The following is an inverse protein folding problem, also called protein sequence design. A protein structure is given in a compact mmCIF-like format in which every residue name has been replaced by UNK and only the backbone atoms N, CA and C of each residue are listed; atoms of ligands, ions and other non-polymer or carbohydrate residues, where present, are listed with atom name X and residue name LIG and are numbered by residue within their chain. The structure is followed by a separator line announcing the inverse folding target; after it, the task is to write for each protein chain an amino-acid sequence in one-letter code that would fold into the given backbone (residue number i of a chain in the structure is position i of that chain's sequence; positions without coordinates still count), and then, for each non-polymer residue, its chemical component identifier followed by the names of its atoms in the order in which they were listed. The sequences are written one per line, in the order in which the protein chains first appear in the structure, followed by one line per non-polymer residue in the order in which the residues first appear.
data_IF_449637270861
#
_entry.id   IF_449637270861
#
_cell.length_a   1.000
_cell.length_b   1.000
_cell.length_c   1.000
_cell.angle_alpha   90.00
_cell.angle_beta   90.00
_cell.angle_gamma   90.00
#
_symmetry.space_group_name_H-M   'P 1'
#
loop_
_entity.id
_entity.type
_entity.pdbx_description
1 polymer ?
#
# COMPACT_ATOMS: atom_id res chain seq x y z
N UNK A 1 -5.18 27.52 -21.25
CA UNK A 1 -4.26 27.14 -20.47
C UNK A 1 -4.58 25.46 -20.22
N UNK A 2 -3.48 24.30 -20.61
CA UNK A 2 -3.81 23.42 -20.66
C UNK A 2 -3.48 23.04 -19.11
N UNK A 3 -5.07 22.51 -18.44
CA UNK A 3 -4.86 21.41 -17.24
C UNK A 3 -4.41 20.23 -17.46
N UNK A 4 -3.16 19.67 -17.63
CA UNK A 4 -2.87 18.63 -17.77
C UNK A 4 -3.43 17.92 -16.87
N UNK A 5 -4.01 16.76 -16.69
CA UNK A 5 -4.41 15.40 -15.69
C UNK A 5 -3.57 15.99 -14.59
N UNK A 6 -3.86 15.56 -13.62
CA UNK A 6 -2.99 15.42 -12.39
C UNK A 6 -2.20 13.93 -12.20
N UNK A 7 -0.94 13.89 -12.16
CA UNK A 7 -0.48 12.89 -12.43
C UNK A 7 -0.98 11.80 -10.99
N UNK A 8 -0.26 10.64 -11.40
CA UNK A 8 -0.88 9.47 -10.66
C UNK A 8 0.51 9.07 -10.00
N UNK A 9 0.26 9.08 -8.44
CA UNK A 9 1.47 8.43 -7.77
C UNK A 9 1.35 6.82 -7.25
N UNK A 10 1.96 6.40 -7.61
CA UNK A 10 2.03 4.62 -7.12
C UNK A 10 2.54 4.44 -6.29
N UNK A 11 2.21 3.76 -4.86
CA UNK A 11 2.77 2.91 -3.93
C UNK A 11 2.52 1.64 -3.89
N UNK A 12 3.71 1.33 -3.69
CA UNK A 12 3.47 -0.89 -3.51
C UNK A 12 3.21 -0.90 -2.16
N UNK A 13 2.97 -2.52 -1.82
CA UNK A 13 2.93 -3.02 -0.53
C UNK A 13 4.15 -3.55 0.00
N UNK A 14 4.20 -3.98 1.16
CA UNK A 14 5.38 -4.57 1.98
C UNK A 14 6.08 -5.73 0.73
N UNK A 15 7.16 -5.69 0.59
CA UNK A 15 8.16 -6.78 -0.15
C UNK A 15 7.69 -6.87 -1.44
N UNK A 16 7.17 -5.20 -1.84
CA UNK A 16 7.13 -5.37 -3.09
C UNK A 16 7.85 -4.37 -3.46
N UNK A 17 7.89 -3.82 -4.74
CA UNK A 17 8.63 -2.42 -5.19
C UNK A 17 7.64 -1.37 -6.57
N UNK A 18 7.72 -0.36 -6.94
CA UNK A 18 7.51 0.31 -7.79
C UNK A 18 7.37 -0.73 -9.23
N UNK A 19 8.52 -1.28 -9.57
CA UNK A 19 8.67 -2.00 -10.87
C UNK A 19 7.61 -3.33 -10.56
N UNK A 20 7.96 -4.03 -9.48
CA UNK A 20 7.39 -5.12 -9.60
C UNK A 20 5.66 -5.28 -9.02
N UNK A 21 5.30 -4.56 -8.35
CA UNK A 21 4.01 -4.36 -8.04
C UNK A 21 3.34 -3.81 -9.18
N UNK A 22 3.50 -2.35 -9.90
CA UNK A 22 2.88 -1.67 -11.11
C UNK A 22 3.38 -1.82 -12.63
N UNK A 23 4.72 -2.07 -12.68
CA UNK A 23 5.31 -2.18 -14.51
C UNK A 23 5.01 -3.28 -14.52
N UNK A 24 5.54 -4.75 -14.16
CA UNK A 24 5.46 -5.78 -14.39
C UNK A 24 3.95 -6.12 -14.86
N UNK A 25 3.16 -6.20 -14.06
CA UNK A 25 1.58 -6.44 -14.46
C UNK A 25 1.27 -5.30 -15.20
N UNK A 26 1.91 -4.56 -15.97
CA UNK A 26 1.26 -3.87 -16.82
C UNK A 26 0.40 -2.51 -16.88
N UNK A 27 0.16 -2.07 -15.29
CA UNK A 27 -0.98 -1.40 -14.76
C UNK A 27 -0.36 0.51 -15.53
N UNK A 28 0.40 0.28 -15.04
CA UNK A 28 1.64 1.47 -15.55
C UNK A 28 1.39 1.95 -17.05
N UNK A 29 1.52 0.82 -18.11
CA UNK A 29 1.45 1.15 -19.34
C UNK A 29 -0.62 1.59 -19.28
N UNK A 30 -1.39 1.30 -19.00
CA UNK A 30 -2.47 1.38 -18.89
C UNK A 30 -3.35 2.77 -18.72
N UNK A 31 -2.25 3.23 -17.58
CA UNK A 31 -2.22 4.76 -17.03
C UNK A 31 -1.52 5.98 -18.13
N UNK A 32 -0.52 5.02 -19.01
CA UNK A 32 0.63 5.58 -19.62
C UNK A 32 -0.52 6.03 -21.07
N UNK A 33 -1.62 4.90 -21.60
CA UNK A 33 -2.45 4.54 -22.60
C UNK A 33 -3.37 5.46 -22.43
N UNK A 34 -3.75 6.06 -21.19
CA UNK A 34 -4.68 7.05 -20.94
C UNK A 34 -5.04 8.51 -20.84
N UNK A 35 -3.17 8.71 -20.93
CA UNK A 35 -2.43 10.02 -20.93
C UNK A 35 -2.23 10.21 -19.71
N UNK A 36 -2.25 9.79 -18.75
CA UNK A 36 -1.61 9.93 -17.07
C UNK A 36 -0.37 10.03 -16.93
N UNK A 37 0.36 11.01 -16.55
CA UNK A 37 1.49 11.15 -15.85
C UNK A 37 1.71 10.13 -14.61
N UNK A 38 2.58 8.98 -14.41
CA UNK A 38 2.80 8.34 -12.99
C UNK A 38 4.06 8.52 -12.63
N UNK A 39 3.88 8.69 -11.50
CA UNK A 39 5.02 8.72 -10.45
C UNK A 39 5.14 7.58 -9.44
N UNK A 40 6.00 6.43 -9.77
CA UNK A 40 6.48 5.64 -9.36
C UNK A 40 7.38 5.88 -7.89
N UNK A 41 6.74 5.40 -6.81
CA UNK A 41 7.94 5.21 -5.34
C UNK A 41 8.10 3.92 -4.99
N UNK A 42 9.67 3.79 -4.35
CA UNK A 42 9.82 2.84 -3.59
C UNK A 42 9.83 3.24 -2.33
N UNK A 43 9.40 2.79 -1.25
CA UNK A 43 9.21 3.10 0.16
C UNK A 43 10.73 2.25 0.47
N UNK A 44 10.93 3.51 1.67
CA UNK A 44 11.76 2.93 2.48
C UNK A 44 12.43 1.09 2.68
N UNK A 45 13.22 0.80 2.72
CA UNK A 45 13.56 -0.95 3.01
C UNK A 45 13.01 -1.65 1.41
N UNK A 46 12.83 -1.04 0.49
CA UNK A 46 12.06 -2.04 -0.55
C UNK A 46 12.99 -1.23 -2.07
N UNK A 47 12.55 -1.82 -3.07
CA UNK A 47 12.97 -1.49 -4.77
C UNK A 47 14.48 -1.03 -4.33
N UNK A 48 14.83 0.36 -5.39
CA UNK A 48 15.90 0.83 -5.31
C UNK A 48 15.84 1.93 -4.22
N UNK A 49 15.57 1.88 -3.30
CA UNK A 49 15.44 2.78 -1.65
C UNK A 49 16.38 1.71 -1.51
N UNK A 50 17.47 3.12 0.20
CA UNK A 50 18.20 2.78 1.18
C UNK A 50 17.21 1.69 1.57
N UNK A 51 18.08 0.75 1.94
CA UNK A 51 17.71 -0.58 3.47
C UNK A 51 18.43 -0.87 4.85
N UNK A 52 17.73 0.20 5.52
CA UNK A 52 18.52 0.31 6.62
C UNK A 52 17.89 -1.06 7.44
N UNK A 53 18.82 -1.59 8.45
CA UNK A 53 18.35 -2.56 9.20
C UNK A 53 17.60 -2.33 10.76
N UNK A 54 17.86 -1.22 10.99
CA UNK A 54 17.15 -0.44 12.16
C UNK A 54 15.72 -0.22 12.28
N UNK A 55 15.22 -0.86 13.04
CA UNK A 55 13.26 -0.70 13.21
C UNK A 55 13.02 1.08 13.26
N UNK A 56 13.72 1.58 13.67
CA UNK A 56 13.36 3.04 14.10
C UNK A 56 13.99 3.91 13.08
N UNK A 57 14.10 3.42 11.56
CA UNK A 57 14.38 4.33 10.57
C UNK A 57 13.30 3.94 9.71
N UNK A 58 12.35 3.28 10.13
CA UNK A 58 10.93 3.54 9.22
C UNK A 58 9.97 3.84 10.69
N UNK A 59 10.14 4.78 11.43
CA UNK A 59 9.10 5.74 12.03
C UNK A 59 8.60 6.11 11.05
N UNK A 60 8.78 6.85 9.90
CA UNK A 60 7.99 7.40 9.02
C UNK A 60 8.31 7.56 7.22
N UNK A 61 7.56 6.25 6.92
CA UNK A 61 7.21 5.78 5.72
C UNK A 61 6.65 6.90 4.48
N UNK A 62 6.25 8.15 4.80
CA UNK A 62 5.87 8.80 4.34
C UNK A 62 6.96 9.84 3.38
N UNK A 63 8.07 10.17 4.16
CA UNK A 63 9.10 11.04 3.34
C UNK A 63 9.49 10.25 2.07
N UNK A 64 9.95 9.58 1.50
CA UNK A 64 9.93 8.85 0.19
C UNK A 64 8.80 9.52 -0.77
N UNK A 65 7.67 9.75 -0.30
CA UNK A 65 6.65 10.06 -1.16
C UNK A 65 6.67 11.50 -1.47
N UNK A 66 6.57 12.25 -0.10
CA UNK A 66 6.80 13.22 -0.10
C UNK A 66 7.77 13.90 -1.25
N UNK A 67 9.68 13.59 -1.06
CA UNK A 67 10.08 14.09 -1.84
C UNK A 67 10.20 14.00 -3.11
N UNK A 68 9.31 13.12 -3.76
CA UNK A 68 8.31 13.66 -5.01
C UNK A 68 7.44 14.07 -5.84
N UNK A 69 6.50 14.44 -4.62
CA UNK A 69 5.06 15.02 -4.75
C UNK A 69 5.58 16.27 -5.21
N UNK A 70 4.68 16.85 -6.21
CA UNK A 70 4.82 18.28 -7.27
C UNK A 70 4.17 19.23 -6.11
N UNK A 71 4.10 20.38 -6.14
CA UNK A 71 3.56 21.48 -5.40
C UNK A 71 2.62 21.69 -5.53
N UNK A 72 1.40 20.77 -6.39
CA UNK A 72 0.07 20.76 -6.78
C UNK A 72 -0.42 19.38 -6.22
N UNK A 73 -1.62 19.05 -5.74
CA UNK A 73 -2.43 17.87 -5.64
C UNK A 73 -2.32 17.28 -6.95
N UNK A 74 -2.21 16.13 -6.37
CA UNK A 74 -2.15 14.40 -7.42
C UNK A 74 -2.81 13.38 -6.96
N UNK A 75 -3.30 12.36 -7.76
CA UNK A 75 -3.67 10.67 -7.40
C UNK A 75 -3.12 10.32 -6.81
N UNK A 76 -3.60 9.47 -5.86
CA UNK A 76 -2.72 8.39 -5.65
C UNK A 76 -3.13 7.07 -5.38
N UNK A 77 -2.58 6.05 -5.81
CA UNK A 77 -2.69 4.79 -5.41
C UNK A 77 -1.74 3.95 -4.68
N UNK A 78 -2.24 3.65 -3.79
CA UNK A 78 -1.36 2.45 -2.58
C UNK A 78 -1.94 1.28 -2.55
N UNK A 79 -1.22 0.08 -2.51
CA UNK A 79 -1.69 -1.35 -2.22
C UNK A 79 -0.87 -1.90 -0.77
N UNK A 80 -1.97 -1.83 0.60
CA UNK A 80 -1.11 -2.78 1.42
C UNK A 80 -0.69 -1.17 2.35
N UNK A 81 0.50 -1.74 2.37
CA UNK A 81 1.72 -0.82 3.51
C UNK A 81 1.51 0.15 2.54
N UNK A 82 1.54 0.71 1.33
CA UNK A 82 1.45 2.13 0.57
C UNK A 82 0.10 2.99 0.58
N UNK A 83 -0.86 1.71 0.65
CA UNK A 83 -2.26 2.26 1.11
C UNK A 83 -1.96 3.08 2.21
N UNK A 84 -1.48 2.19 3.34
CA UNK A 84 -1.32 2.80 4.61
C UNK A 84 -0.81 4.02 4.75
N UNK A 85 0.44 4.06 4.50
CA UNK A 85 1.32 5.42 4.30
C UNK A 85 0.92 6.46 3.20
N UNK A 86 -0.13 6.06 2.21
CA UNK A 86 -0.92 7.36 1.53
C UNK A 86 -1.49 7.76 2.62
N UNK A 87 -2.63 7.03 3.15
CA UNK A 87 -3.60 7.14 4.13
C UNK A 87 -3.29 8.41 5.12
N UNK A 88 -1.36 8.04 5.77
CA UNK A 88 -1.08 9.14 6.95
C UNK A 88 -0.73 9.84 6.30
N UNK A 89 0.05 10.12 4.81
CA UNK A 89 0.10 11.42 4.67
C UNK A 89 -0.69 12.59 3.86
N UNK A 90 -2.45 12.14 3.71
CA UNK A 90 -3.47 12.10 3.67
C UNK A 90 -4.15 13.13 4.91
N UNK A 91 -4.00 12.51 5.87
CA UNK A 91 -4.50 13.00 7.09
C UNK A 91 -3.11 13.85 7.58
N UNK A 92 -2.52 13.82 7.60
CA UNK A 92 -1.06 14.60 8.24
C UNK A 92 -1.19 15.98 6.96
N UNK A 93 -1.52 15.76 5.23
CA UNK A 93 -1.62 16.96 4.54
C UNK A 93 -2.72 17.26 3.98
N UNK A 94 -3.69 17.73 4.61
CA UNK A 94 -5.12 17.64 3.62
C UNK A 94 -5.16 18.29 2.46
N UNK A 95 -5.66 18.07 1.41
CA UNK A 95 -5.97 18.31 0.08
C UNK A 95 -4.41 18.18 -0.72
N UNK A 96 -3.26 17.41 -0.39
CA UNK A 96 -1.81 16.74 -0.84
C UNK A 96 -3.14 15.92 -2.31
N UNK A 97 -4.04 14.99 -1.88
CA UNK A 97 -4.36 14.26 -3.10
C UNK A 97 -6.13 15.04 -3.83
N UNK A 98 -6.23 14.73 -4.87
CA UNK A 98 -7.63 14.83 -5.50
C UNK A 98 -8.29 13.33 -5.16
N UNK A 99 -7.73 12.45 -5.34
CA UNK A 99 -8.36 11.38 -5.29
C UNK A 99 -6.94 10.40 -5.33
N UNK A 100 -8.08 9.01 -3.83
CA UNK A 100 -6.64 8.36 -3.38
C UNK A 100 -7.39 6.96 -3.39
N UNK A 101 -7.20 5.68 -4.26
CA UNK A 101 -7.29 4.52 -4.24
C UNK A 101 -6.22 3.90 -3.00
N UNK A 102 -7.31 2.69 -1.63
CA UNK A 102 -6.48 2.22 -1.04
C UNK A 102 -6.58 0.70 -1.12
N UNK A 103 -6.05 0.10 -1.86
CA UNK A 103 -6.01 -1.19 -2.21
C UNK A 103 -5.05 -2.39 -1.13
N UNK A 104 -5.77 -2.95 -0.77
CA UNK A 104 -5.89 -4.28 -0.01
C UNK A 104 -5.69 -3.69 1.63
N UNK A 105 -6.20 -2.83 1.91
CA UNK A 105 -6.67 -2.92 2.83
C UNK A 105 -7.97 -1.96 3.44
N UNK A 106 -8.40 -2.07 4.94
CA UNK A 106 -10.29 -2.04 5.35
C UNK A 106 -9.66 -2.25 6.92
N UNK A 107 -10.90 -3.11 7.04
CA UNK A 107 -10.76 -3.41 8.83
C UNK A 107 -9.60 -3.35 9.09
N UNK A 108 -8.56 -4.23 9.02
CA UNK A 108 -7.12 -4.23 9.72
C UNK A 108 -6.88 -2.32 9.92
N UNK A 109 -7.21 -1.32 9.20
CA UNK A 109 -6.44 -0.55 9.39
C UNK A 109 -7.38 0.28 10.68
N UNK A 110 -8.37 -0.10 11.25
CA UNK A 110 -9.16 0.32 12.40
C UNK A 110 -8.67 -0.36 13.38
N UNK A 111 -8.21 -1.78 13.38
CA UNK A 111 -7.59 -2.21 14.20
C UNK A 111 -6.14 -2.09 15.34
N UNK A 112 -6.04 -2.14 16.57
CA UNK A 112 -4.72 -2.03 17.41
C UNK A 112 -3.67 -3.07 17.36
N UNK A 113 -4.65 -4.51 16.53
CA UNK A 113 -3.58 -5.71 17.09
C UNK A 113 -2.54 -6.02 15.95
N UNK A 114 -1.60 -5.55 16.37
CA UNK A 114 -0.11 -6.38 15.76
C UNK A 114 0.29 -7.23 15.65
N UNK A 115 -0.37 -8.15 16.58
CA UNK A 115 0.08 -9.70 16.51
C UNK A 115 0.66 -10.50 15.32
N UNK A 116 -0.15 -9.99 14.21
CA UNK A 116 0.40 -10.45 12.96
C UNK A 116 1.53 -10.24 12.44
N UNK A 117 1.66 -8.96 12.42
CA UNK A 117 3.34 -7.78 12.17
C UNK A 117 4.24 -8.95 12.91
N UNK A 118 3.92 -8.76 14.15
CA UNK A 118 5.10 -9.15 14.98
C UNK A 118 5.02 -10.87 14.65
N UNK A 119 4.12 -11.62 14.51
CA UNK A 119 4.48 -13.15 14.36
C UNK A 119 5.21 -13.54 12.78
N UNK A 120 5.22 -12.11 11.69
CA UNK A 120 5.90 -12.16 10.34
C UNK A 120 6.93 -11.73 10.88
N UNK A 121 7.24 -10.74 11.59
CA UNK A 121 8.58 -10.24 11.64
C UNK A 121 10.01 -11.53 12.48
N UNK A 122 9.24 -12.07 13.43
CA UNK A 122 9.66 -13.41 13.88
C UNK A 122 9.97 -14.93 12.81
N UNK A 123 8.71 -14.93 11.91
CA UNK A 123 9.68 -16.05 11.07
C UNK A 123 10.39 -15.36 10.24
N UNK A 124 10.33 -14.36 9.56
CA UNK A 124 11.21 -13.09 8.82
C UNK A 124 12.68 -13.77 9.49
N UNK A 125 13.06 -13.54 10.70
CA UNK A 125 14.35 -13.42 11.63
C UNK A 125 14.72 -14.70 11.49
N UNK A 126 13.88 -15.73 11.70
CA UNK A 126 13.43 -17.14 12.07
C UNK A 126 14.57 -17.92 10.51
N UNK A 127 13.83 -17.19 9.65
CA UNK A 127 14.44 -17.88 8.04
C UNK A 127 15.99 -17.18 7.84
N UNK A 128 16.02 -16.25 8.24
CA UNK A 128 17.08 -15.49 8.06
C UNK A 128 18.48 -15.58 8.85
N UNK A 129 17.84 -16.10 9.44
CA UNK A 129 19.16 -17.11 10.73
C UNK A 129 19.23 -18.43 10.32
N UNK A 130 18.52 -19.46 9.38
CA UNK A 130 18.44 -20.59 8.60
C UNK A 130 17.55 -21.31 9.15
N UNK A 131 16.51 -20.99 9.82
CA UNK A 131 15.75 -22.10 10.42
C UNK A 131 14.53 -22.48 8.92
N UNK A 132 13.70 -23.55 9.14
CA UNK A 132 13.43 -24.49 7.63
C UNK A 132 11.87 -23.64 7.79
N UNK A 133 11.49 -23.23 6.51
CA UNK A 133 10.30 -22.03 6.55
C UNK A 133 9.07 -23.08 6.64
N UNK A 134 9.15 -24.23 6.31
CA UNK A 134 8.09 -25.55 5.94
C UNK A 134 7.35 -25.44 7.86
N UNK A 135 8.26 -24.87 8.45
CA UNK A 135 8.08 -25.33 10.08
C UNK A 135 6.67 -24.09 10.72
N UNK A 136 6.49 -22.97 9.85
CA UNK A 136 5.90 -21.58 9.86
C UNK A 136 4.59 -22.25 9.58
N UNK A 137 3.86 -21.37 10.42
CA UNK A 137 2.28 -21.30 9.84
C UNK A 137 2.48 -20.66 8.26
N UNK A 138 1.31 -21.39 8.01
CA UNK A 138 0.86 -21.03 6.63
C UNK A 138 0.79 -19.05 6.21
N UNK A 139 0.09 -18.78 7.15
CA UNK A 139 0.26 -17.26 6.57
C UNK A 139 1.80 -17.23 6.86
N UNK A 140 2.16 -16.75 7.64
CA UNK A 140 4.00 -16.63 7.82
C UNK A 140 4.56 -17.38 6.59
N UNK A 141 4.63 -18.02 6.45
CA UNK A 141 5.34 -18.75 5.33
C UNK A 141 4.87 -18.32 3.60
N UNK A 142 3.99 -17.57 3.35
CA UNK A 142 3.57 -16.77 2.63
C UNK A 142 4.27 -15.34 2.23
N UNK A 143 4.05 -14.67 3.78
CA UNK A 143 5.13 -13.25 3.90
C UNK A 143 6.58 -13.70 3.77
N UNK A 144 7.15 -14.76 4.33
CA UNK A 144 8.09 -15.46 4.31
C UNK A 144 8.83 -15.15 2.41
N UNK A 145 8.13 -16.08 1.91
CA UNK A 145 8.26 -16.54 0.31
C UNK A 145 8.39 -15.35 -0.64
N UNK A 146 7.26 -14.38 0.08
CA UNK A 146 7.29 -12.86 -1.11
C UNK A 146 8.37 -12.15 -0.52
N UNK A 147 8.90 -12.06 0.76
CA UNK A 147 9.84 -11.50 1.28
C UNK A 147 11.09 -12.17 0.69
N UNK A 148 11.30 -13.23 -0.27
CA UNK A 148 12.54 -14.08 -0.59
C UNK A 148 12.75 -13.75 -1.97
N UNK A 149 11.78 -13.39 -2.47
CA UNK A 149 11.47 -12.22 -3.78
C UNK A 149 13.32 -11.79 -4.23
N UNK A 150 13.42 -11.69 -5.33
CA UNK A 150 14.70 -11.23 -5.83
C UNK A 150 15.08 -9.23 -5.70
N UNK A 151 15.51 -9.33 -5.26
CA UNK A 151 16.07 -7.92 -4.99
C UNK A 151 15.62 -7.01 -3.61
N UNK A 152 15.10 -8.17 -2.71
CA UNK A 152 14.19 -7.84 -1.64
C UNK A 152 15.62 -8.23 -0.26
N UNK A 153 15.47 -7.19 0.56
CA UNK A 153 16.26 -7.65 1.91
C UNK A 153 15.67 -8.38 3.49
N UNK A 154 15.42 -9.00 3.51
CA UNK A 154 15.05 -10.02 4.58
C UNK A 154 14.80 -9.27 5.68
N UNK A 155 16.20 -8.50 6.14
CA UNK A 155 16.43 -7.86 7.27
C UNK A 155 15.89 -6.14 7.59
N UNK A 156 15.91 -5.63 6.47
CA UNK A 156 15.13 -4.57 6.17
C UNK A 156 13.78 -4.49 6.29
N UNK A 157 13.23 -5.87 5.52
CA UNK A 157 11.44 -6.35 5.86
C UNK A 157 11.38 -6.39 7.12
N UNK A 158 12.33 -7.19 7.86
CA UNK A 158 11.63 -7.56 9.05
C UNK A 158 11.90 -6.00 10.13
N UNK A 159 13.25 -5.72 9.99
CA UNK A 159 12.73 -4.38 11.03
C UNK A 159 11.78 -2.91 10.21
N UNK A 160 11.32 -3.54 9.25
CA UNK A 160 9.75 -2.75 8.82
C UNK A 160 8.59 -3.74 9.44
N UNK A 161 9.01 -4.53 9.86
CA UNK A 161 7.64 -4.98 10.51
C UNK A 161 8.07 -4.99 12.01
N UNK A 162 8.95 -4.47 12.56
CA UNK A 162 9.37 -4.08 14.26
C UNK A 162 9.58 -2.76 14.33
N UNK A 163 8.82 -2.21 12.81
CA UNK A 163 8.78 -0.18 13.29
C UNK A 163 8.01 0.14 14.74
N UNK A 164 8.09 1.31 15.35
CA UNK A 164 7.65 1.55 16.20
C UNK A 164 5.89 1.40 16.04
N UNK A 165 5.13 1.26 16.87
CA UNK A 165 3.71 1.42 17.15
C UNK A 165 3.20 2.84 16.16
N UNK A 166 2.03 2.79 15.42
CA UNK A 166 1.31 4.15 14.96
C UNK A 166 0.19 3.69 15.73
N UNK A 167 -0.62 4.04 15.96
CA UNK A 167 -2.43 4.21 16.54
C UNK A 167 -2.93 4.01 15.12
N UNK A 168 -4.03 3.20 15.10
CA UNK A 168 -5.17 3.50 13.94
C UNK A 168 -5.47 4.88 14.26
N UNK A 169 -5.75 5.16 13.00
CA UNK A 169 -6.59 6.61 12.78
C UNK A 169 -7.85 6.95 13.80
N UNK A 170 -7.92 7.67 14.06
CA UNK A 170 -9.40 7.88 15.06
C UNK A 170 -10.30 8.32 13.56
N UNK A 171 -11.77 8.31 13.92
CA UNK A 171 -12.99 9.02 13.36
C UNK A 171 -12.54 10.46 13.08
N UNK A 172 -11.82 11.28 13.41
CA UNK A 172 -11.54 12.92 13.15
C UNK A 172 -10.23 12.44 12.31
N UNK A 173 -9.79 11.99 12.27
CA UNK A 173 -8.45 11.92 11.53
C UNK A 173 -9.03 11.63 9.66
N UNK A 174 -9.93 10.68 9.44
CA UNK A 174 -10.47 9.82 8.53
C UNK A 174 -11.55 11.14 7.97
N UNK A 175 -11.89 11.81 8.64
CA UNK A 175 -13.12 12.91 8.24
C UNK A 175 -11.98 14.06 7.83
N UNK A 176 -11.12 14.08 8.14
CA UNK A 176 -10.34 15.21 7.80
C UNK A 176 -9.57 14.75 6.19
N UNK A 177 -9.82 14.00 5.88
CA UNK A 177 -9.54 13.53 4.37
C UNK A 177 -10.62 13.42 3.65
N UNK A 178 -10.94 14.58 2.93
CA UNK A 178 -11.63 15.25 2.58
C UNK A 178 -11.88 14.73 0.46
N UNK A 179 -10.54 14.48 -0.24
CA UNK A 179 -11.07 14.05 -0.93
C UNK A 179 -11.69 12.97 -1.49
N UNK A 180 -11.69 12.78 -2.72
CA UNK A 180 -12.79 11.28 -3.47
C UNK A 180 -11.45 9.83 -2.63
N UNK A 181 -12.16 9.08 -2.12
CA UNK A 181 -11.08 7.44 -1.94
C UNK A 181 -12.30 6.50 -1.84
N UNK A 182 -11.52 5.56 -2.89
CA UNK A 182 -12.06 4.60 -3.32
C UNK A 182 -10.81 3.23 -2.40
N UNK A 183 -11.84 2.82 -1.42
CA UNK A 183 -11.45 1.28 -0.76
C UNK A 183 -11.47 0.10 -1.94
N UNK A 184 -10.13 -0.38 -2.31
CA UNK A 184 -10.40 -1.53 -3.00
C UNK A 184 -9.47 -3.00 -2.40
N UNK A 185 -10.72 -4.02 -1.95
CA UNK A 185 -10.31 -5.17 -1.40
C UNK A 185 -10.87 -6.38 -1.69
N UNK A 186 -10.24 -7.33 -1.59
CA UNK A 186 -10.56 -8.86 -2.05
C UNK A 186 -11.62 -9.53 -1.39
N UNK A 187 -12.29 -10.19 -1.45
CA UNK A 187 -13.41 -10.96 -0.47
C UNK A 187 -12.82 -12.03 0.37
N UNK A 188 -11.09 -12.70 -0.05
CA UNK A 188 -10.57 -13.53 0.42
C UNK A 188 -9.09 -13.00 1.34
N UNK A 189 -9.14 -11.65 1.05
CA UNK A 189 -8.14 -11.29 1.51
C UNK A 189 -8.39 -10.95 3.05
N UNK A 190 -7.30 -10.92 3.86
CA UNK A 190 -7.24 -10.66 5.43
C UNK A 190 -7.89 -9.19 5.81
N UNK A 191 -7.38 -8.58 5.21
CA UNK A 191 -8.08 -6.56 5.50
C UNK A 191 -9.20 -6.49 5.03
N UNK A 192 -10.45 -7.45 4.36
CA UNK A 192 -11.62 -7.72 4.71
C UNK A 192 -12.68 -7.77 5.52
N UNK A 193 -13.34 -6.67 5.91
CA UNK A 193 -14.41 -6.17 5.05
C UNK A 193 -13.89 -4.88 4.88
N UNK A 194 -13.64 -3.93 3.72
CA UNK A 194 -13.48 -2.50 3.35
C UNK A 194 -14.29 -1.23 3.44
N UNK A 195 -15.71 -1.70 4.07
CA UNK A 195 -17.01 -0.86 3.74
C UNK A 195 -17.13 -0.53 4.69
N UNK A 196 -16.52 -0.56 6.17
CA UNK A 196 -16.66 0.41 7.50
C UNK A 196 -15.40 1.12 7.13
N UNK A 197 -14.48 1.19 7.09
CA UNK A 197 -13.13 2.48 6.07
C UNK A 197 -13.89 3.04 5.23
N UNK A 198 -13.97 2.75 4.48
CA UNK A 198 -14.72 3.54 3.27
C UNK A 198 -16.19 4.41 3.94
N UNK A 199 -16.59 4.21 4.50
CA UNK A 199 -17.84 4.98 5.81
C UNK A 199 -17.42 5.92 6.40
N UNK A 200 -16.39 5.71 6.33
CA UNK A 200 -15.28 6.50 7.69
C UNK A 200 -14.90 8.17 6.85
N UNK A 201 -14.76 7.86 5.95
CA UNK A 201 -14.55 8.98 4.74
C UNK A 201 -15.80 9.90 4.26
N UNK A 202 -15.28 11.52 4.65
CA UNK A 202 -16.44 11.95 3.55
C UNK A 202 -17.02 11.76 2.47
N UNK A 203 -15.64 11.14 1.95
CA UNK A 203 -16.50 10.66 -0.36
C UNK A 203 -15.98 9.31 -0.19
N UNK A 204 -16.03 8.75 0.85
CA UNK A 204 -15.25 7.35 0.59
C UNK A 204 -16.32 6.32 -0.22
N UNK A 205 -15.77 5.23 -0.82
CA UNK A 205 -16.55 4.23 -1.55
C UNK A 205 -15.47 2.97 -1.42
N UNK A 206 -16.51 1.61 -1.40
CA UNK A 206 -15.43 0.30 -1.34
C UNK A 206 -15.55 -0.41 -2.44
N UNK A 207 -15.02 -1.31 -3.20
CA UNK A 207 -14.88 -1.80 -4.22
C UNK A 207 -14.63 -3.52 -3.78
N UNK A 208 -15.03 -4.75 -3.19
CA UNK A 208 -14.86 -5.86 -3.04
C UNK A 208 -14.61 -6.43 -4.69
N UNK A 209 -13.71 -7.40 -4.80
CA UNK A 209 -13.02 -7.78 -5.55
C UNK A 209 -13.32 -9.48 -5.28
N UNK A 210 -14.47 -9.83 -5.91
CA UNK A 210 -14.61 -11.55 -6.06
C UNK A 210 -13.42 -12.80 -6.67
N UNK A 211 -13.39 -13.15 -5.43
CA UNK A 211 -12.82 -14.62 -5.69
C UNK A 211 -10.83 -14.10 -5.66
N UNK A 212 -10.52 -13.02 -4.79
CA UNK A 212 -9.18 -12.47 -4.66
C UNK A 212 -8.81 -11.81 -3.35
N UNK A 213 -7.20 -12.50 -3.02
CA UNK A 213 -6.78 -12.37 -2.19
C UNK A 213 -5.90 -11.44 -1.63
N UNK A 214 -5.27 -10.97 -0.37
CA UNK A 214 -4.34 -10.09 -0.65
C UNK A 214 -3.25 -9.67 -1.94
N UNK A 215 -2.45 -10.88 -1.66
CA UNK A 215 -1.39 -10.49 -3.22
C UNK A 215 -1.98 -10.83 -4.72
N UNK A 216 -2.94 -11.03 -4.73
CA UNK A 216 -3.58 -10.86 -5.90
C UNK A 216 -4.09 -10.00 -6.27
N UNK A 217 -4.26 -8.94 -5.43
CA UNK A 217 -4.42 -7.77 -5.56
C UNK A 217 -4.59 -6.85 -6.36
N UNK A 218 -2.91 -6.34 -6.68
CA UNK A 218 -2.95 -5.62 -7.69
C UNK A 218 -2.67 -6.20 -8.92
N UNK A 219 -2.57 -7.49 -8.88
CA UNK A 219 -3.02 -8.37 -10.51
C UNK A 219 -4.33 -8.89 -11.09
N UNK A 220 -5.19 -8.18 -10.42
CA UNK A 220 -6.50 -8.57 -10.42
C UNK A 220 -7.02 -7.64 -11.68
N UNK A 221 -7.74 -7.78 -13.02
CA UNK A 221 -8.48 -7.09 -13.38
C UNK A 221 -9.40 -6.53 -13.10
N UNK A 222 -10.20 -6.82 -11.94
CA UNK A 222 -10.82 -6.46 -11.35
C UNK A 222 -10.39 -5.13 -10.44
N UNK A 223 -9.48 -5.01 -10.25
CA UNK A 223 -8.79 -3.85 -9.13
C UNK A 223 -8.71 -2.84 -10.63
N UNK A 224 -7.71 -3.29 -11.81
CA UNK A 224 -7.66 -2.46 -12.87
C UNK A 224 -8.55 -1.66 -13.37
N UNK A 225 -10.32 -2.12 -13.56
CA UNK A 225 -11.22 -1.69 -13.81
C UNK A 225 -11.54 -0.63 -12.37
N UNK A 226 -11.77 -0.81 -11.61
CA UNK A 226 -12.23 -0.50 -10.46
C UNK A 226 -11.32 0.88 -10.13
N UNK A 227 -9.98 0.88 -10.34
CA UNK A 227 -8.83 1.63 -9.93
C UNK A 227 -9.14 3.00 -11.75
N UNK A 228 -9.07 3.06 -12.73
CA UNK A 228 -9.08 3.19 -14.08
C UNK A 228 -10.87 3.77 -13.96
N UNK A 229 -11.48 3.31 -13.86
CA UNK A 229 -12.63 4.09 -13.93
C UNK A 229 -12.79 4.99 -12.54
N UNK A 230 -12.33 4.52 -11.25
CA UNK A 230 -12.45 5.76 -10.47
C UNK A 230 -10.99 7.30 -10.96
N UNK A 231 -10.31 7.16 -11.73
CA UNK A 231 -9.55 8.22 -12.23
C UNK A 231 -9.96 8.40 -13.41
N UNK A 232 -11.16 7.92 -13.98
CA UNK A 232 -12.09 8.51 -15.12
C UNK A 232 -10.84 8.32 -16.36
N UNK A 233 -10.12 7.27 -16.59
CA UNK A 233 -9.25 6.74 -17.09
C UNK A 233 -9.50 6.09 -18.32
N UNK A 234 -11.07 5.18 -18.02
CA UNK A 234 -11.67 4.49 -19.10
C UNK A 234 -13.34 5.09 -19.40
#
# INVERSE_FOLDING_TARGET
MNSSAPPVVLVHGWGGSFESTWQRNGFTALLDDAGLEVIGVDLLGHGEAPKPHDPDAYDDLTTRIVEVLPDRPVDAIGFSLGAMTLLRLAMAQPGRFNRLVLAGVGANVLDEDRSRSEVIAAGLQQVAAGGDPAELDNVVRLFVQYAQQPGNDLEALSAIMSRPATPPPSKADLAAVTCDVLVVVGDRDFAHPGDELAAAFPNGRCQTLRNVDHFATPDSFGFFDAALEFLDAI
#
